data_IF_433123885815
#
_entry.id   IF_433123885815
#
_cell.length_a   1.000
_cell.length_b   1.000
_cell.length_c   1.000
_cell.angle_alpha   90.00
_cell.angle_beta   90.00
_cell.angle_gamma   90.00
#
_symmetry.space_group_name_H-M   'P 1'
#
loop_
_entity.id
_entity.type
_entity.pdbx_description
1 polymer ?
#
# COMPACT_ATOMS: atom_id res chain seq x y z
N UNK A 1 -18.88 -2.52 58.65
CA UNK A 1 -17.85 -2.45 57.47
C UNK A 1 -18.13 -2.28 56.42
N UNK A 2 -18.24 -1.59 55.57
CA UNK A 2 -18.25 -1.90 53.92
C UNK A 2 -17.36 -1.85 53.17
N UNK A 3 -16.60 -2.77 52.75
CA UNK A 3 -15.22 -2.38 51.93
C UNK A 3 -16.30 -1.94 50.54
N UNK A 4 -16.12 -1.14 50.01
CA UNK A 4 -15.87 -0.92 48.59
C UNK A 4 -14.81 -1.39 47.52
N UNK A 5 -14.99 -2.98 46.92
CA UNK A 5 -14.50 -3.22 45.98
C UNK A 5 -14.45 -2.20 44.68
N UNK A 6 -13.36 -1.34 45.02
CA UNK A 6 -12.99 -0.42 43.24
C UNK A 6 -12.39 -1.71 42.19
N UNK A 7 -13.04 -1.72 41.42
CA UNK A 7 -12.34 -2.29 40.15
C UNK A 7 -11.94 -1.93 39.17
N UNK A 8 -10.47 -1.81 39.20
CA UNK A 8 -9.80 -1.02 38.24
C UNK A 8 -9.81 -1.85 36.84
N UNK A 9 -10.49 -0.83 35.91
CA UNK A 9 -10.85 -0.91 34.83
C UNK A 9 -8.86 -0.91 33.77
N UNK A 10 -8.37 -2.09 34.25
CA UNK A 10 -7.48 -1.57 32.81
C UNK A 10 -7.71 -1.28 31.98
N UNK A 11 -7.31 -0.18 31.41
CA UNK A 11 -7.03 0.39 29.60
C UNK A 11 -5.82 -1.04 28.91
N UNK A 12 -6.06 -1.95 28.70
CA UNK A 12 -5.52 -2.43 27.35
C UNK A 12 -5.37 -1.86 26.35
N UNK A 13 -4.10 -1.78 26.08
CA UNK A 13 -3.48 -0.53 25.15
C UNK A 13 -4.35 -1.40 23.94
N UNK A 14 -5.67 -1.23 22.74
CA UNK A 14 -6.14 -1.69 21.84
C UNK A 14 -4.68 -1.71 20.80
N UNK A 15 -3.62 -3.14 20.92
CA UNK A 15 -3.48 -3.60 19.71
C UNK A 15 -4.65 -3.44 18.35
N UNK A 16 -4.00 -2.61 17.83
CA UNK A 16 -4.65 -2.76 15.99
C UNK A 16 -4.63 -3.81 15.53
N UNK A 17 -5.74 -4.70 15.67
CA UNK A 17 -5.16 -6.25 15.56
C UNK A 17 -5.40 -6.23 13.87
N UNK A 18 -4.80 -6.72 13.05
CA UNK A 18 -4.97 -6.70 11.98
C UNK A 18 -6.61 -7.75 11.37
N UNK A 19 -7.32 -6.56 11.17
CA UNK A 19 -8.33 -7.21 10.51
C UNK A 19 -8.63 -7.17 8.80
N UNK A 20 -8.67 -8.88 8.32
CA UNK A 20 -8.83 -9.62 7.11
C UNK A 20 -9.93 -8.10 6.36
N UNK A 21 -9.80 -7.97 5.26
CA UNK A 21 -10.39 -6.79 4.49
C UNK A 21 -11.85 -7.58 4.21
N UNK A 22 -12.75 -6.74 4.37
CA UNK A 22 -14.35 -7.01 3.94
C UNK A 22 -14.59 -6.13 3.14
N UNK A 23 -15.46 -6.88 1.98
CA UNK A 23 -15.97 -6.41 1.32
C UNK A 23 -17.04 -4.97 1.86
N UNK A 24 -17.33 -4.11 0.67
CA UNK A 24 -18.43 -3.66 1.40
C UNK A 24 -19.23 -2.82 -0.11
N UNK A 25 -18.96 -2.04 -0.71
CA UNK A 25 -19.52 -2.19 -2.50
C UNK A 25 -18.52 -2.41 -3.34
N UNK A 26 -19.70 -1.94 -4.48
CA UNK A 26 -18.88 -1.40 -5.26
C UNK A 26 -19.71 -0.54 -6.24
N UNK A 27 -18.52 0.69 -6.83
CA UNK A 27 -19.01 2.19 -6.99
C UNK A 27 -18.30 1.99 -8.43
N UNK A 28 -18.42 2.83 -9.52
CA UNK A 28 -18.18 2.94 -10.69
C UNK A 28 -17.46 1.68 -11.37
N UNK A 29 -15.80 2.60 -10.63
CA UNK A 29 -14.73 1.34 -11.41
C UNK A 29 -13.98 0.25 -10.13
N UNK A 30 -14.66 0.37 -8.89
CA UNK A 30 -13.94 0.05 -7.89
C UNK A 30 -15.14 -0.65 -7.32
N UNK A 31 -14.14 -2.21 -6.66
CA UNK A 31 -15.04 -2.81 -5.62
C UNK A 31 -14.15 -2.26 -3.73
N UNK A 32 -14.91 -1.82 -3.23
CA UNK A 32 -14.25 -1.26 -1.95
C UNK A 32 -14.42 -2.46 -0.78
N UNK A 33 -12.95 -2.26 -0.20
CA UNK A 33 -12.94 -3.10 1.36
C UNK A 33 -12.86 -2.13 1.98
N UNK A 34 -12.72 -2.57 3.41
CA UNK A 34 -12.53 -2.29 4.77
C UNK A 34 -11.72 -3.08 5.42
N UNK A 35 -10.64 -2.32 6.06
CA UNK A 35 -9.72 -3.23 6.93
C UNK A 35 -8.42 -3.14 7.17
N UNK A 36 -7.61 -3.92 7.88
CA UNK A 36 -6.45 -3.10 8.23
C UNK A 36 -5.75 -4.67 8.13
N UNK A 37 -4.18 -4.35 7.30
CA UNK A 37 -3.47 -5.50 7.15
C UNK A 37 -2.11 -5.05 7.33
N UNK A 38 -1.03 -5.89 8.05
CA UNK A 38 0.45 -5.73 7.72
C UNK A 38 0.75 -6.71 6.27
N UNK A 39 1.43 -5.64 5.86
CA UNK A 39 1.99 -6.54 4.19
C UNK A 39 4.07 -6.50 4.19
N UNK A 40 4.68 -7.37 3.76
CA UNK A 40 5.80 -7.31 3.29
C UNK A 40 6.09 -7.40 1.55
N UNK A 41 6.77 -6.53 1.46
CA UNK A 41 7.27 -6.60 0.24
C UNK A 41 8.33 -5.20 -0.84
N UNK A 42 7.97 -4.76 -1.88
CA UNK A 42 8.68 -3.52 -2.19
C UNK A 42 7.56 -2.51 -3.10
N UNK A 43 8.46 -1.15 -2.10
CA UNK A 43 7.72 -0.15 -2.34
C UNK A 43 8.25 0.24 -3.06
N UNK A 44 7.97 1.17 -4.84
CA UNK A 44 8.75 1.99 -5.76
C UNK A 44 7.66 3.18 -6.13
N UNK A 45 8.47 3.66 -6.83
CA UNK A 45 8.23 5.37 -7.80
C UNK A 45 8.37 5.27 -8.94
N UNK A 46 8.27 5.14 -10.26
CA UNK A 46 8.33 5.44 -11.27
C UNK A 46 8.48 6.98 -11.48
N UNK A 47 9.29 7.61 -11.79
CA UNK A 47 9.61 8.69 -12.63
C UNK A 47 10.07 9.31 -13.66
N UNK A 48 10.03 8.19 -14.89
CA UNK A 48 10.00 8.30 -15.98
C UNK A 48 9.08 8.90 -16.62
N UNK A 49 9.28 10.60 -17.37
CA UNK A 49 8.45 11.15 -17.82
C UNK A 49 7.57 10.83 -18.38
N UNK A 50 7.85 9.49 -19.69
CA UNK A 50 6.87 9.38 -20.30
C UNK A 50 5.09 8.25 -19.20
N UNK A 51 6.17 7.44 -18.32
CA UNK A 51 5.55 6.63 -17.28
C UNK A 51 4.41 8.11 -16.72
N UNK A 52 5.42 8.93 -15.75
CA UNK A 52 3.94 10.37 -15.17
C UNK A 52 3.38 10.81 -15.73
N UNK A 53 3.57 11.12 -17.31
CA UNK A 53 2.39 11.87 -18.18
C UNK A 53 1.19 10.72 -18.39
N UNK A 54 1.52 9.39 -18.57
CA UNK A 54 0.59 8.11 -18.43
C UNK A 54 -0.16 7.83 -17.40
N UNK A 55 0.28 7.73 -16.44
CA UNK A 55 -0.04 6.94 -15.56
C UNK A 55 0.22 7.73 -14.30
N UNK A 56 0.49 8.92 -14.33
CA UNK A 56 0.98 9.95 -12.85
C UNK A 56 1.93 9.44 -11.80
N UNK A 57 2.21 10.50 -11.34
CA UNK A 57 3.17 10.49 -10.17
C UNK A 57 2.50 9.56 -9.28
N UNK A 58 3.10 8.10 -8.83
CA UNK A 58 2.42 7.30 -8.08
C UNK A 58 3.08 6.34 -7.11
N UNK A 59 3.11 6.46 -5.92
CA UNK A 59 3.69 5.69 -4.83
C UNK A 59 3.09 4.29 -4.63
N UNK A 60 3.69 3.32 -4.93
CA UNK A 60 2.92 1.67 -5.13
C UNK A 60 3.93 0.66 -4.60
N UNK A 61 3.12 0.14 -4.35
CA UNK A 61 3.80 -1.36 -3.22
C UNK A 61 3.11 -2.35 -4.09
N UNK A 62 4.41 -3.26 -4.08
CA UNK A 62 4.18 -5.10 -4.75
C UNK A 62 4.09 -5.78 -3.76
N UNK A 63 2.94 -6.49 -2.97
CA UNK A 63 3.35 -7.74 -1.80
C UNK A 63 4.03 -9.00 -2.42
N UNK A 64 4.88 -9.27 -1.46
CA UNK A 64 5.69 -10.69 -1.06
C UNK A 64 4.32 -11.32 -1.20
N UNK A 65 4.73 -13.27 -2.34
CA UNK A 65 3.82 -13.73 -2.00
C UNK A 65 2.74 -14.62 -1.15
N UNK A 66 3.22 -14.56 0.03
CA UNK A 66 2.54 -14.48 1.52
C UNK A 66 1.91 -13.34 1.73
N UNK A 67 1.87 -12.15 1.59
CA UNK A 67 1.48 -11.14 1.89
C UNK A 67 0.27 -10.69 0.70
N UNK A 68 0.31 -10.92 -0.51
CA UNK A 68 -0.31 -11.24 -2.18
C UNK A 68 -1.53 -11.41 -1.43
N UNK A 69 -1.68 -13.02 -0.85
CA UNK A 69 -2.96 -13.62 -0.22
C UNK A 69 -3.98 -12.97 0.86
N UNK A 70 -3.12 -11.87 1.68
CA UNK A 70 -3.96 -11.09 2.30
C UNK A 70 -4.95 -10.05 1.89
N UNK A 71 -4.76 -9.80 0.09
CA UNK A 71 -5.45 -8.57 -0.44
C UNK A 71 -6.23 -9.52 -1.10
N UNK A 72 -7.62 -8.44 -1.20
CA UNK A 72 -8.84 -9.47 -1.65
C UNK A 72 -8.94 -9.54 -2.95
N UNK A 73 -9.40 -10.89 -3.55
CA UNK A 73 -9.47 -10.59 -5.28
C UNK A 73 -10.63 -11.55 -5.18
N UNK A 74 -11.66 -10.91 -6.16
CA UNK A 74 -12.43 -11.18 -6.70
C UNK A 74 -12.38 -12.90 -7.20
N UNK A 75 -12.79 -14.18 -7.18
CA UNK A 75 -12.90 -14.86 -7.99
C UNK A 75 -12.98 -15.13 -9.69
N UNK A 76 -11.85 -15.64 -10.09
CA UNK A 76 -11.63 -15.06 -11.39
C UNK A 76 -11.17 -14.12 -11.66
N UNK A 77 -10.74 -12.90 -10.64
CA UNK A 77 -9.15 -12.35 -10.92
C UNK A 77 -7.98 -12.60 -10.97
N UNK A 78 -7.19 -13.27 -11.95
CA UNK A 78 -5.92 -13.92 -12.04
C UNK A 78 -4.81 -12.66 -11.67
N UNK A 79 -4.61 -11.40 -12.02
CA UNK A 79 -3.90 -10.36 -11.64
C UNK A 79 -3.25 -10.48 -10.72
N UNK A 80 -1.86 -9.99 -10.87
CA UNK A 80 -0.96 -9.93 -9.83
C UNK A 80 -1.35 -8.88 -8.69
N UNK A 81 -1.25 -9.29 -7.24
CA UNK A 81 -1.61 -8.06 -6.17
C UNK A 81 -0.19 -7.10 -6.37
N UNK A 82 -0.94 -5.54 -6.98
CA UNK A 82 -0.28 -4.28 -7.09
C UNK A 82 -1.23 -2.94 -6.71
N UNK A 83 -0.56 -2.57 -5.89
CA UNK A 83 -1.64 -1.17 -5.51
C UNK A 83 -0.79 0.38 -5.65
N UNK A 84 -1.26 1.41 -5.26
CA UNK A 84 -0.77 2.62 -5.35
C UNK A 84 -1.40 3.17 -3.98
N UNK A 85 -0.83 4.16 -3.09
CA UNK A 85 -1.33 5.04 -1.73
C UNK A 85 -2.05 6.13 -2.52
N UNK A 86 -3.01 5.86 -1.76
CA UNK A 86 -4.00 7.75 -1.74
C UNK A 86 -3.86 8.86 -0.75
N UNK A 87 -2.30 8.43 0.17
CA UNK A 87 -1.72 9.38 0.66
C UNK A 87 -0.41 9.44 0.12
N UNK A 88 0.14 10.08 -1.32
CA UNK A 88 0.87 10.25 -1.55
C UNK A 88 2.28 10.94 -0.56
N UNK A 89 1.92 12.07 0.01
CA UNK A 89 2.92 12.51 0.61
C UNK A 89 3.27 11.89 2.02
N UNK A 90 2.11 11.32 2.41
CA UNK A 90 2.87 10.61 4.09
C UNK A 90 3.74 9.25 3.03
N UNK A 91 2.79 8.45 2.33
CA UNK A 91 4.01 7.72 1.79
C UNK A 91 5.60 7.86 1.12
N UNK A 92 5.97 9.05 0.36
CA UNK A 92 6.49 9.89 -0.21
C UNK A 92 7.71 9.93 1.32
N UNK A 93 7.08 10.33 2.80
CA UNK A 93 8.08 11.11 3.79
C UNK A 93 8.21 9.22 4.28
N UNK A 94 7.44 8.49 4.42
CA UNK A 94 7.50 6.93 4.86
C UNK A 94 9.10 6.14 4.47
N UNK A 95 8.77 6.48 2.94
CA UNK A 95 9.66 5.76 2.17
C UNK A 95 10.71 6.64 1.93
N UNK A 96 11.11 8.09 2.63
CA UNK A 96 12.35 8.80 2.06
C UNK A 96 12.99 9.36 0.46
N UNK A 97 11.32 8.75 -0.10
CA UNK A 97 11.41 9.00 -1.66
C UNK A 97 11.60 10.00 -2.14
N UNK A 98 12.73 10.89 -3.16
CA UNK A 98 13.46 12.03 -3.27
C UNK A 98 12.09 12.60 -4.31
N UNK A 99 11.93 13.85 -4.59
CA UNK A 99 10.95 14.72 -5.27
C UNK A 99 11.42 14.48 -7.09
N UNK A 100 12.63 14.18 -7.32
CA UNK A 100 13.00 14.19 -8.47
C UNK A 100 14.15 13.31 -8.51
N UNK A 101 14.08 12.68 -10.08
CA UNK A 101 15.41 11.64 -10.59
C UNK A 101 16.30 11.47 -10.99
N UNK A 102 17.60 11.08 -11.33
CA UNK A 102 18.83 11.51 -11.76
C UNK A 102 18.60 11.09 -13.10
N UNK A 103 18.96 11.83 -14.22
CA UNK A 103 19.45 11.45 -15.67
C UNK A 103 19.89 10.24 -15.63
N UNK A 104 18.78 9.18 -16.59
CA UNK A 104 19.44 8.08 -16.71
C UNK A 104 19.07 6.75 -15.98
N UNK A 105 18.34 7.30 -14.68
CA UNK A 105 17.36 6.42 -14.02
C UNK A 105 15.84 7.02 -14.10
N UNK A 106 14.85 5.68 -13.78
CA UNK A 106 13.58 6.45 -13.61
C UNK A 106 12.63 5.33 -12.60
N UNK A 107 13.08 4.77 -11.95
CA UNK A 107 12.39 4.54 -10.65
C UNK A 107 13.01 4.17 -9.62
N UNK A 108 12.83 4.89 -8.07
CA UNK A 108 13.34 4.29 -7.36
C UNK A 108 12.33 3.12 -6.15
N UNK A 109 13.15 2.54 -5.62
CA UNK A 109 12.26 1.07 -5.15
C UNK A 109 13.33 0.52 -3.76
N UNK A 110 12.47 0.11 -2.76
CA UNK A 110 12.91 -0.78 -1.49
C UNK A 110 12.16 -1.81 -1.44
N UNK A 111 12.13 -2.13 -0.15
CA UNK A 111 11.59 -3.34 0.98
C UNK A 111 11.44 -2.72 2.25
N UNK A 112 9.67 -2.40 2.29
CA UNK A 112 9.16 -2.49 3.76
C UNK A 112 7.91 -3.50 4.25
N UNK A 113 7.95 -3.04 5.28
CA UNK A 113 6.72 -4.32 6.12
C UNK A 113 5.82 -3.09 6.68
N UNK A 114 4.45 -2.52 5.77
CA UNK A 114 3.35 -1.69 5.86
C UNK A 114 2.10 -2.15 6.41
N UNK A 115 1.79 -1.14 7.30
CA UNK A 115 0.16 -1.27 7.50
C UNK A 115 -0.62 -0.75 6.78
N UNK A 116 -1.45 -1.60 5.93
CA UNK A 116 -2.71 -0.34 5.09
C UNK A 116 -4.00 -0.19 5.65
N UNK A 117 -4.82 0.26 5.08
CA UNK A 117 -5.96 0.76 5.31
C UNK A 117 -7.15 0.75 4.44
N UNK A 118 -8.16 0.03 4.65
CA UNK A 118 -9.14 -0.16 3.20
C UNK A 118 -8.23 -0.78 1.59
N UNK A 119 -9.04 -1.17 0.91
CA UNK A 119 -9.02 -1.41 -0.28
C UNK A 119 -9.56 -0.99 -1.12
N UNK A 120 -9.30 -0.29 -2.17
CA UNK A 120 -10.33 -0.09 -3.37
C UNK A 120 -9.30 -0.90 -4.64
N UNK A 121 -9.88 -2.29 -4.76
CA UNK A 121 -9.69 -2.91 -5.93
C UNK A 121 -10.67 -2.31 -7.78
N UNK A 122 -9.37 -1.97 -8.13
CA UNK A 122 -9.99 -1.59 -9.62
C UNK A 122 -10.45 -2.75 -10.42
N UNK A 123 -11.27 -2.69 -10.80
CA UNK A 123 -11.75 -4.30 -11.89
C UNK A 123 -12.40 -4.35 -13.40
N UNK A 124 -12.50 -2.78 -13.96
CA UNK A 124 -12.89 -2.73 -15.25
C UNK A 124 -11.25 -3.00 -15.71
N UNK A 125 -11.65 -3.40 -17.06
CA UNK A 125 -11.07 -3.69 -18.37
C UNK A 125 -10.36 -2.23 -19.09
N UNK A 126 -9.55 -1.26 -17.96
CA UNK A 126 -8.62 -0.68 -18.91
C UNK A 126 -7.30 -0.58 -18.23
N UNK A 127 -6.71 0.41 -18.44
CA UNK A 127 -5.34 0.84 -17.76
C UNK A 127 -5.69 1.98 -15.93
N UNK A 128 -5.17 1.34 -15.03
CA UNK A 128 -5.71 1.73 -13.58
C UNK A 128 -5.10 0.85 -12.69
N UNK A 129 -5.28 1.42 -11.05
CA UNK A 129 -4.59 0.94 -10.66
C UNK A 129 -5.23 0.35 -9.29
N UNK A 130 -5.11 -0.42 -8.43
CA UNK A 130 -5.92 -0.50 -6.99
C UNK A 130 -5.25 0.31 -5.95
N UNK A 131 -6.10 0.80 -5.19
CA UNK A 131 -5.44 2.17 -3.75
C UNK A 131 -5.52 1.52 -2.56
N UNK A 132 -4.80 1.81 -2.21
CA UNK A 132 -5.19 1.95 -0.49
C UNK A 132 -4.27 3.43 0.53
N UNK A 133 -4.95 3.29 1.77
CA UNK A 133 -4.26 4.21 2.16
C UNK A 133 -2.66 4.37 3.38
N UNK A 134 -1.65 3.70 3.61
CA UNK A 134 -0.63 3.99 4.03
C UNK A 134 -0.81 4.76 5.55
N UNK A 135 -0.66 3.26 6.35
CA UNK A 135 -1.16 3.77 8.26
C UNK A 135 0.53 4.12 8.91
N UNK A 136 1.03 3.02 8.35
CA UNK A 136 2.52 3.00 9.15
C UNK A 136 3.69 1.84 8.16
N UNK A 137 5.12 2.31 8.22
CA UNK A 137 5.65 1.11 7.72
C UNK A 137 7.08 0.43 8.93
N UNK A 138 6.91 -0.36 8.72
CA UNK A 138 8.31 -0.59 9.63
C UNK A 138 9.73 -1.43 8.73
N UNK A 139 10.69 -1.84 8.98
CA UNK A 139 11.87 -2.42 8.30
C UNK A 139 11.88 -1.93 6.84
N UNK A 140 11.92 -0.43 7.07
CA UNK A 140 12.56 0.15 5.42
C UNK A 140 13.80 0.16 4.87
N UNK A 141 14.13 -0.75 4.23
CA UNK A 141 15.40 -0.55 3.66
C UNK A 141 15.77 0.76 2.59
N UNK A 142 17.08 1.13 2.60
CA UNK A 142 17.49 2.47 1.66
C UNK A 142 16.93 2.56 0.43
N UNK A 143 16.32 3.01 0.16
CA UNK A 143 16.22 3.33 -1.35
C UNK A 143 17.23 2.96 -2.36
N UNK A 144 16.78 2.41 -3.36
CA UNK A 144 17.95 1.95 -4.58
C UNK A 144 17.16 2.63 -5.46
N UNK A 145 17.79 3.56 -6.37
CA UNK A 145 17.60 3.86 -7.98
C UNK A 145 17.84 2.89 -9.04
N UNK A 146 17.43 3.03 -9.59
CA UNK A 146 16.82 1.45 -10.92
C UNK A 146 17.32 2.79 -12.31
N UNK A 147 18.06 2.18 -13.23
CA UNK A 147 18.16 2.44 -14.60
C UNK A 147 17.19 2.61 -15.32
N UNK A 148 16.59 3.11 -16.31
CA UNK A 148 15.63 3.51 -16.90
C UNK A 148 15.73 2.26 -18.09
N UNK A 149 14.95 1.37 -18.57
CA UNK A 149 14.67 0.53 -19.35
C UNK A 149 14.92 0.88 -20.72
N UNK A 150 15.57 0.39 -21.38
CA UNK A 150 15.88 0.72 -23.00
C UNK A 150 15.03 -0.35 -23.58
N UNK A 151 14.08 -0.07 -24.10
CA UNK A 151 13.26 -0.82 -25.00
C UNK A 151 13.80 -1.15 -26.37
N UNK A 152 14.76 -2.21 -26.53
CA UNK A 152 15.59 -2.35 -27.76
C UNK A 152 14.63 -2.79 -28.68
#
# INVERSE_FOLDING_TARGET
MKKLLIISMLLLPMLAQAQPFKYQKTGSDFKHYQGQVALTGTYFRELDPEYVDYLGDNICFTPDKKSASLIPRPKGDERSAYFCFHNFEQARKTFKLPDSIKKGYCTYEGKATITIKNYDLFFIESEGFDYTTLISAKNVTPVKTVKCKTYE
#
